data_IF_103455344237
#
_entry.id   IF_103455344237
#
_cell.length_a   1.000
_cell.length_b   1.000
_cell.length_c   1.000
_cell.angle_alpha   90.00
_cell.angle_beta   90.00
_cell.angle_gamma   90.00
#
_symmetry.space_group_name_H-M   'P 1'
#
loop_
_entity.id
_entity.type
_entity.pdbx_description
1 polymer ?
#
# COMPACT_ATOMS: atom_id res chain seq x y z
N UNK A 1 16.16 2.86 33.93
CA UNK A 1 16.29 1.08 33.01
C UNK A 1 15.23 0.41 33.27
N UNK A 2 13.95 0.23 32.53
CA UNK A 2 13.68 -0.60 32.39
C UNK A 2 13.76 -2.10 32.04
N UNK A 3 13.59 -3.74 33.21
CA UNK A 3 14.35 -4.49 32.87
C UNK A 3 13.93 -4.97 31.73
N UNK A 4 14.60 -5.60 30.87
CA UNK A 4 14.71 -6.02 29.20
C UNK A 4 13.30 -6.92 29.56
N UNK A 5 12.12 -6.72 28.27
CA UNK A 5 11.19 -7.78 27.90
C UNK A 5 11.98 -9.22 27.91
N UNK A 6 11.14 -10.21 28.84
CA UNK A 6 11.60 -11.55 28.63
C UNK A 6 11.65 -11.74 26.95
N UNK A 7 12.78 -12.26 26.68
CA UNK A 7 12.95 -12.91 25.42
C UNK A 7 12.14 -14.21 24.95
N UNK A 8 11.62 -14.17 24.14
CA UNK A 8 10.74 -15.65 23.76
C UNK A 8 12.11 -16.37 22.81
N UNK A 9 12.34 -17.65 23.67
CA UNK A 9 12.97 -18.68 22.93
C UNK A 9 12.16 -19.52 22.16
N UNK A 10 12.18 -19.87 20.74
CA UNK A 10 11.95 -21.05 20.77
C UNK A 10 12.63 -22.30 20.09
N UNK A 11 12.85 -23.50 20.34
CA UNK A 11 12.91 -24.37 19.53
C UNK A 11 12.43 -24.12 18.08
N UNK A 12 13.77 -25.11 17.43
CA UNK A 12 13.78 -24.95 16.02
C UNK A 12 11.92 -25.94 15.39
N UNK A 13 12.32 -27.24 16.30
CA UNK A 13 10.85 -27.87 16.00
C UNK A 13 9.51 -27.15 16.23
N UNK A 14 9.59 -26.46 17.41
CA UNK A 14 8.47 -25.47 17.79
C UNK A 14 8.16 -24.10 16.44
N UNK A 15 9.54 -23.85 15.75
CA UNK A 15 9.06 -23.08 14.68
C UNK A 15 8.43 -23.94 13.42
N UNK A 16 9.30 -25.25 13.16
CA UNK A 16 8.54 -26.46 12.17
C UNK A 16 6.98 -26.50 12.43
N UNK A 17 6.54 -26.93 13.43
CA UNK A 17 5.27 -27.10 14.01
C UNK A 17 4.47 -25.57 13.51
N UNK A 18 4.98 -24.34 13.71
CA UNK A 18 4.16 -23.38 13.29
C UNK A 18 4.04 -22.78 12.00
N UNK A 19 5.10 -23.07 11.24
CA UNK A 19 5.62 -22.75 9.40
C UNK A 19 5.10 -23.75 8.51
N UNK A 20 5.07 -25.45 9.06
CA UNK A 20 5.27 -26.66 8.66
C UNK A 20 6.58 -26.78 7.71
N UNK A 21 6.35 -27.29 6.70
CA UNK A 21 7.43 -27.59 5.56
C UNK A 21 8.36 -29.19 6.40
N UNK A 22 9.59 -29.12 5.60
CA UNK A 22 10.63 -30.33 5.87
C UNK A 22 11.76 -29.50 7.21
N UNK A 23 11.78 -29.99 7.90
CA UNK A 23 12.97 -29.57 8.86
C UNK A 23 14.16 -30.85 8.41
N UNK A 24 15.44 -29.81 8.62
CA UNK A 24 16.91 -30.43 8.43
C UNK A 24 17.71 -30.06 9.10
N UNK A 25 18.46 -31.48 10.19
CA UNK A 25 19.21 -30.75 11.09
C UNK A 25 18.85 -30.96 12.73
N UNK A 26 19.44 -30.08 13.87
CA UNK A 26 18.88 -30.22 14.72
C UNK A 26 17.80 -29.55 15.43
N UNK A 27 16.36 -29.83 15.83
CA UNK A 27 15.45 -29.33 15.69
C UNK A 27 15.00 -28.67 17.28
N UNK A 28 16.66 -28.78 18.66
CA UNK A 28 16.58 -28.63 19.69
C UNK A 28 16.98 -27.07 19.58
N UNK A 29 18.02 -26.78 18.19
CA UNK A 29 18.15 -25.56 18.24
C UNK A 29 17.45 -24.08 18.62
N UNK A 30 18.10 -23.52 19.70
CA UNK A 30 17.26 -22.10 20.37
C UNK A 30 17.02 -21.06 19.56
N UNK A 31 16.31 -20.81 19.04
CA UNK A 31 16.20 -19.22 18.11
C UNK A 31 15.38 -18.20 19.16
N UNK A 32 16.00 -17.06 19.53
CA UNK A 32 15.14 -16.22 20.05
C UNK A 32 15.10 -14.63 19.28
N UNK A 33 15.77 -14.60 17.78
CA UNK A 33 15.39 -13.75 16.89
C UNK A 33 15.08 -14.08 15.38
N UNK A 34 14.74 -12.63 15.14
CA UNK A 34 14.52 -12.93 13.02
C UNK A 34 15.59 -11.81 12.76
N UNK A 35 16.30 -12.28 12.11
CA UNK A 35 17.26 -11.43 11.12
C UNK A 35 17.40 -10.98 9.99
N UNK A 36 18.26 -10.14 9.20
CA UNK A 36 18.60 -10.54 7.66
C UNK A 36 19.55 -11.44 7.53
N UNK A 37 19.54 -11.78 6.83
CA UNK A 37 21.04 -13.28 6.13
C UNK A 37 22.18 -12.51 6.84
N UNK A 38 22.82 -11.70 6.14
CA UNK A 38 23.58 -10.91 6.54
C UNK A 38 24.11 -10.03 8.09
N UNK A 39 23.35 -10.22 9.00
CA UNK A 39 23.59 -9.95 10.26
C UNK A 39 23.14 -10.59 11.35
N UNK A 40 22.07 -11.67 10.58
CA UNK A 40 21.48 -13.13 11.85
C UNK A 40 23.10 -13.99 12.62
N UNK A 41 23.07 -13.88 13.81
CA UNK A 41 23.61 -14.38 14.68
C UNK A 41 23.49 -16.05 15.22
N UNK A 42 24.01 -16.86 16.02
CA UNK A 42 23.59 -18.33 15.70
C UNK A 42 21.99 -17.98 16.85
N UNK A 43 21.95 -17.27 17.09
CA UNK A 43 20.07 -17.43 18.50
C UNK A 43 19.07 -16.70 17.11
N UNK A 44 19.99 -16.46 16.01
CA UNK A 44 18.46 -16.14 15.38
C UNK A 44 18.62 -17.24 13.90
N UNK A 45 17.13 -16.30 13.70
CA UNK A 45 16.55 -17.62 12.36
C UNK A 45 16.55 -16.55 11.09
N UNK A 46 17.05 -17.07 9.44
CA UNK A 46 16.96 -16.04 8.84
C UNK A 46 16.65 -16.50 7.52
N UNK A 47 15.81 -16.04 6.54
CA UNK A 47 15.55 -16.65 4.90
C UNK A 47 16.13 -16.54 3.97
N UNK A 48 16.05 -17.52 3.33
CA UNK A 48 16.94 -17.57 1.80
C UNK A 48 15.53 -18.09 0.89
N UNK A 49 15.64 -16.94 -0.39
CA UNK A 49 14.73 -17.03 -0.96
C UNK A 49 15.02 -17.47 -2.81
N UNK A 50 16.12 -17.86 -2.86
CA UNK A 50 17.26 -17.87 -4.08
C UNK A 50 18.71 -18.10 -3.66
N UNK A 51 19.40 -18.96 -4.43
CA UNK A 51 21.14 -19.34 -4.62
C UNK A 51 21.45 -17.43 -4.47
N UNK A 52 21.21 -16.89 -5.02
CA UNK A 52 22.21 -15.36 -4.67
C UNK A 52 21.97 -15.29 -3.25
N UNK A 53 20.79 -15.36 -2.50
CA UNK A 53 21.20 -14.75 -1.18
C UNK A 53 22.27 -15.60 -0.45
N UNK A 54 22.47 -17.12 -0.73
CA UNK A 54 23.64 -18.01 -0.32
C UNK A 54 25.44 -17.55 -0.30
N UNK A 55 25.04 -16.73 -1.20
CA UNK A 55 27.13 -16.21 -1.28
C UNK A 55 27.13 -14.93 -0.65
N UNK A 56 27.23 -15.09 0.51
CA UNK A 56 28.00 -14.12 1.72
C UNK A 56 29.48 -14.39 1.76
N UNK A 57 29.81 -13.40 1.32
CA UNK A 57 31.65 -13.23 1.16
C UNK A 57 32.09 -13.70 2.87
N UNK A 58 31.21 -13.43 3.87
CA UNK A 58 32.49 -13.75 5.43
C UNK A 58 31.03 -15.29 6.10
N UNK A 59 30.49 -15.48 4.89
CA UNK A 59 29.44 -16.87 5.65
C UNK A 59 28.17 -16.26 6.12
N UNK A 60 27.48 -17.47 6.62
CA UNK A 60 26.15 -17.26 7.06
C UNK A 60 26.40 -17.50 8.62
N UNK A 61 26.42 -16.98 9.53
CA UNK A 61 26.39 -16.78 10.51
C UNK A 61 25.09 -17.31 11.32
N UNK A 62 23.80 -17.37 10.71
CA UNK A 62 22.58 -17.72 11.66
C UNK A 62 22.43 -19.08 12.14
N UNK A 63 21.92 -19.37 13.26
CA UNK A 63 21.53 -20.67 13.82
C UNK A 63 20.57 -21.38 13.32
N UNK A 64 19.68 -20.63 12.46
CA UNK A 64 18.66 -21.61 11.27
C UNK A 64 18.37 -20.41 10.12
N UNK A 65 17.59 -21.63 9.24
CA UNK A 65 16.95 -20.81 7.84
C UNK A 65 15.99 -21.34 7.79
N UNK A 66 14.97 -20.64 7.15
CA UNK A 66 13.79 -20.34 6.20
C UNK A 66 14.30 -20.66 4.58
N UNK A 67 14.13 -21.89 3.87
CA UNK A 67 14.74 -22.14 2.70
C UNK A 67 13.74 -22.58 1.58
N UNK A 68 13.88 -22.29 0.28
CA UNK A 68 12.83 -22.71 -0.60
C UNK A 68 13.12 -24.26 -1.23
N UNK A 69 14.09 -24.69 -1.04
CA UNK A 69 14.74 -26.19 -1.17
C UNK A 69 15.74 -26.48 0.16
N UNK A 70 15.86 -27.98 -0.03
CA UNK A 70 16.96 -28.65 0.88
C UNK A 70 18.56 -27.94 0.67
N UNK A 71 19.40 -27.71 1.83
CA UNK A 71 20.54 -27.05 1.23
C UNK A 71 21.57 -27.64 1.90
N UNK A 72 21.91 -29.28 1.06
CA UNK A 72 22.61 -29.82 1.42
C UNK A 72 24.06 -29.64 1.72
N UNK A 73 24.31 -28.38 0.86
CA UNK A 73 26.15 -27.69 0.98
C UNK A 73 26.02 -27.11 2.38
N UNK A 74 25.19 -26.74 3.12
CA UNK A 74 25.83 -26.10 4.75
C UNK A 74 25.38 -26.78 5.82
N UNK A 75 25.76 -26.75 6.84
CA UNK A 75 25.85 -27.64 7.98
C UNK A 75 24.39 -26.82 8.77
N UNK A 76 24.12 -25.36 8.34
CA UNK A 76 23.12 -25.04 9.27
C UNK A 76 21.69 -25.95 9.50
N UNK A 77 21.35 -25.86 10.19
CA UNK A 77 20.08 -26.37 10.56
C UNK A 77 18.67 -25.56 9.92
N UNK A 78 17.91 -26.22 8.81
CA UNK A 78 16.65 -25.29 8.24
C UNK A 78 15.56 -25.98 7.90
N UNK A 79 14.72 -25.12 7.47
CA UNK A 79 13.15 -25.69 7.55
C UNK A 79 12.73 -25.30 5.56
N UNK A 80 12.73 -26.31 5.16
CA UNK A 80 12.03 -26.33 3.98
C UNK A 80 10.82 -26.01 3.73
N UNK A 81 10.55 -24.64 3.36
CA UNK A 81 8.70 -24.38 2.76
C UNK A 81 8.52 -24.02 1.33
N UNK A 82 7.21 -23.49 1.60
CA UNK A 82 7.15 -22.84 -0.03
C UNK A 82 7.05 -21.29 -0.30
N UNK A 83 7.36 -20.33 0.65
CA UNK A 83 7.17 -19.48 1.34
C UNK A 83 8.13 -18.70 2.22
N UNK A 84 9.29 -18.93 1.79
CA UNK A 84 10.33 -18.76 3.03
C UNK A 84 10.07 -17.36 4.07
N UNK A 85 9.99 -15.94 3.05
CA UNK A 85 10.00 -15.02 3.50
C UNK A 85 8.20 -14.82 4.22
N UNK A 86 7.23 -15.82 4.21
CA UNK A 86 6.19 -15.46 4.52
C UNK A 86 6.16 -16.24 5.80
N UNK A 87 6.64 -17.19 5.94
CA UNK A 87 7.33 -17.95 7.21
C UNK A 87 7.73 -17.45 8.43
N UNK A 88 9.14 -16.76 7.46
CA UNK A 88 9.87 -15.84 8.51
C UNK A 88 8.71 -14.88 9.02
N UNK A 89 7.83 -14.07 8.60
CA UNK A 89 7.06 -13.61 9.22
C UNK A 89 6.01 -13.85 10.39
N UNK A 90 5.58 -15.30 10.22
CA UNK A 90 4.76 -15.96 11.32
C UNK A 90 5.95 -16.06 12.46
N UNK A 91 6.93 -16.65 12.07
CA UNK A 91 8.46 -16.07 13.25
C UNK A 91 8.53 -15.62 13.96
N UNK A 92 8.71 -13.91 13.55
CA UNK A 92 8.52 -12.92 13.96
C UNK A 92 7.23 -12.59 14.69
N UNK A 93 6.29 -12.51 14.73
CA UNK A 93 5.06 -12.34 14.96
C UNK A 93 5.11 -13.10 16.34
N UNK A 94 5.53 -14.56 16.40
CA UNK A 94 5.48 -15.00 17.32
C UNK A 94 6.86 -14.96 18.61
N UNK A 95 7.75 -14.25 18.59
CA UNK A 95 8.68 -13.71 18.78
C UNK A 95 8.68 -12.29 18.96
N UNK A 96 7.51 -11.62 19.07
CA UNK A 96 7.30 -10.29 19.25
C UNK A 96 6.44 -10.38 20.70
N UNK A 97 7.17 -9.46 21.70
CA UNK A 97 6.92 -9.22 22.98
C UNK A 97 5.48 -9.57 23.45
N UNK A 98 4.89 -10.29 23.99
CA UNK A 98 3.30 -10.74 24.29
C UNK A 98 2.55 -9.13 24.53
N UNK A 99 1.47 -9.16 24.19
CA UNK A 99 0.44 -7.65 24.71
C UNK A 99 0.46 -8.62 26.33
N UNK A 100 0.69 -7.41 26.89
CA UNK A 100 0.67 -7.04 28.49
C UNK A 100 -0.53 -5.88 28.52
N UNK A 101 -2.19 -6.36 28.90
CA UNK A 101 -2.95 -5.63 29.14
C UNK A 101 -2.54 -4.67 31.06
N UNK A 102 -2.12 -2.93 30.37
CA UNK A 102 -2.11 -2.34 31.61
C UNK A 102 -3.08 -1.50 32.15
N UNK A 103 -4.36 -1.72 31.89
CA UNK A 103 -5.80 -1.14 32.39
C UNK A 103 -5.58 -0.01 31.80
N UNK A 104 -6.18 0.92 32.77
CA UNK A 104 -6.65 2.15 32.45
C UNK A 104 -6.28 3.58 33.32
N UNK A 105 -5.68 4.33 32.59
CA UNK A 105 -4.76 5.42 33.22
C UNK A 105 -5.92 6.42 34.36
N UNK A 106 -5.38 6.50 35.04
CA UNK A 106 -6.19 7.08 36.28
C UNK A 106 -6.64 8.90 35.73
N UNK A 107 -5.94 9.39 35.06
CA UNK A 107 -5.87 10.77 34.53
C UNK A 107 -7.07 11.03 33.14
N UNK A 108 -7.61 9.42 32.30
CA UNK A 108 -8.37 9.42 31.51
C UNK A 108 -9.73 10.24 31.93
N UNK A 109 -9.63 11.34 30.51
CA UNK A 109 -10.44 12.01 29.83
C UNK A 109 -11.58 12.03 29.25
N UNK A 110 -12.75 11.43 29.92
CA UNK A 110 -13.83 10.44 29.70
C UNK A 110 -15.28 11.36 29.39
N UNK A 111 -15.77 11.31 28.37
CA UNK A 111 -17.45 12.01 28.45
C UNK A 111 -18.44 10.96 28.82
N UNK A 112 -19.38 11.09 28.38
CA UNK A 112 -21.18 10.14 29.56
C UNK A 112 -20.91 9.34 28.48
N UNK A 113 -21.65 8.18 28.75
CA UNK A 113 -21.95 6.51 28.20
C UNK A 113 -20.58 6.25 27.41
N UNK A 114 -19.84 6.32 28.24
CA UNK A 114 -18.44 5.40 27.20
C UNK A 114 -18.55 4.08 27.99
N UNK A 115 -18.77 3.39 26.89
CA UNK A 115 -18.26 2.17 26.94
C UNK A 115 -16.97 1.10 26.80
N UNK A 116 -16.24 0.26 27.37
CA UNK A 116 -15.37 -0.01 27.40
C UNK A 116 -14.84 -1.26 27.77
N UNK A 117 -14.31 -2.03 26.63
CA UNK A 117 -14.12 -3.85 26.59
C UNK A 117 -13.20 -4.18 27.54
N UNK A 118 -13.14 -5.38 27.57
CA UNK A 118 -11.41 -5.86 29.04
C UNK A 118 -10.62 -5.89 28.43
N UNK A 119 -9.31 -6.11 29.17
CA UNK A 119 -7.91 -6.23 29.52
C UNK A 119 -7.59 -5.24 27.87
N UNK A 120 -7.82 -3.85 28.32
CA UNK A 120 -7.38 -2.69 27.44
C UNK A 120 -6.08 -2.25 28.06
N UNK A 121 -5.79 -1.04 27.51
CA UNK A 121 -4.45 -0.43 27.85
C UNK A 121 -5.10 0.67 26.96
N UNK A 122 -4.89 1.59 28.72
CA UNK A 122 -5.80 2.79 27.83
C UNK A 122 -4.57 3.98 28.88
N UNK A 123 -3.32 4.86 27.97
CA UNK A 123 -1.95 5.41 28.68
C UNK A 123 -2.59 6.22 29.01
N UNK A 124 -1.48 7.52 29.90
CA UNK A 124 -2.02 8.67 30.27
C UNK A 124 -2.30 9.82 29.34
N UNK A 125 -3.12 10.69 29.28
CA UNK A 125 -3.25 11.99 28.47
C UNK A 125 -4.60 11.54 27.12
N UNK A 126 -5.13 10.01 27.02
CA UNK A 126 -6.15 9.60 25.87
C UNK A 126 -7.63 10.77 26.56
N UNK A 127 -7.87 10.85 25.50
CA UNK A 127 -9.30 11.60 25.47
C UNK A 127 -10.31 10.91 25.12
N UNK A 128 -11.50 10.72 25.40
CA UNK A 128 -12.25 10.04 24.78
C UNK A 128 -14.02 10.70 24.98
N UNK A 129 -14.66 11.02 23.66
CA UNK A 129 -15.62 11.76 24.01
C UNK A 129 -16.96 11.11 24.20
N UNK A 130 -18.29 11.48 23.82
CA UNK A 130 -19.65 10.69 24.28
C UNK A 130 -19.55 10.21 23.73
N UNK A 131 -20.38 9.04 24.22
CA UNK A 131 -21.00 7.63 23.21
C UNK A 131 -19.99 6.80 22.50
N UNK A 132 -18.31 7.08 23.39
CA UNK A 132 -17.47 5.88 22.23
C UNK A 132 -17.30 5.03 22.92
N UNK A 133 -17.67 3.95 22.56
CA UNK A 133 -17.36 2.11 22.11
C UNK A 133 -15.89 2.07 22.26
N UNK A 134 -14.87 1.41 23.67
CA UNK A 134 -13.94 0.79 22.81
C UNK A 134 -13.63 -1.27 23.05
N UNK A 135 -13.55 -1.26 22.38
CA UNK A 135 -13.90 -3.20 22.32
C UNK A 135 -12.59 -4.08 23.19
N UNK A 136 -12.28 -5.15 23.51
CA UNK A 136 -11.46 -5.57 24.03
C UNK A 136 -10.08 -6.06 23.75
N UNK A 137 -9.35 -5.82 24.07
CA UNK A 137 -7.91 -5.82 24.23
C UNK A 137 -7.02 -4.39 23.51
N UNK A 138 -7.89 -3.35 23.53
CA UNK A 138 -7.55 -2.17 22.75
C UNK A 138 -6.66 -1.92 23.36
N UNK A 139 -5.18 -0.80 22.68
CA UNK A 139 -4.49 -0.19 23.06
C UNK A 139 -4.30 1.40 22.49
N UNK A 140 -4.72 2.22 23.17
CA UNK A 140 -4.69 3.49 22.97
C UNK A 140 -3.34 4.31 23.70
N UNK A 141 -2.53 4.78 22.93
CA UNK A 141 -1.37 5.54 23.28
C UNK A 141 -1.51 6.69 23.79
N UNK A 142 -0.55 7.37 24.78
CA UNK A 142 -0.63 8.70 25.01
C UNK A 142 -0.91 10.15 23.68
N UNK A 143 -1.81 10.83 24.56
CA UNK A 143 -2.17 11.55 23.51
C UNK A 143 -3.56 11.12 22.37
N UNK A 144 -3.74 10.32 22.56
CA UNK A 144 -4.96 9.61 21.19
C UNK A 144 -6.22 10.19 21.99
N UNK A 145 -6.74 10.79 20.39
CA UNK A 145 -8.21 11.16 21.14
C UNK A 145 -9.41 10.48 20.06
N UNK A 146 -10.34 10.29 20.58
CA UNK A 146 -11.41 9.71 19.99
C UNK A 146 -12.95 10.50 20.25
N UNK A 147 -13.47 10.98 19.74
CA UNK A 147 -14.21 11.60 19.04
C UNK A 147 -15.74 11.24 19.31
N UNK A 148 -16.92 12.14 19.85
CA UNK A 148 -18.26 11.76 20.36
C UNK A 148 -18.53 10.28 18.95
N UNK A 149 -19.34 9.45 19.58
CA UNK A 149 -20.38 8.67 18.72
C UNK A 149 -19.39 7.63 17.55
N UNK A 150 -18.01 7.74 18.33
CA UNK A 150 -16.72 6.67 17.46
C UNK A 150 -17.11 5.32 18.31
N UNK A 151 -16.62 3.90 17.53
CA UNK A 151 -16.35 3.21 17.95
C UNK A 151 -14.72 2.36 17.53
N UNK A 152 -13.83 1.96 18.59
CA UNK A 152 -12.61 1.24 18.19
C UNK A 152 -12.98 -0.31 18.15
N UNK A 153 -13.39 -1.44 17.18
CA UNK A 153 -12.95 -2.84 17.49
C UNK A 153 -12.04 -3.11 18.59
N UNK A 154 -11.80 -4.44 18.72
CA UNK A 154 -11.39 -5.16 19.74
C UNK A 154 -10.09 -5.65 18.82
N UNK A 155 -9.05 -5.89 19.53
CA UNK A 155 -7.33 -6.06 19.55
C UNK A 155 -6.92 -4.77 18.51
N UNK A 156 -7.10 -3.52 18.79
CA UNK A 156 -6.93 -2.55 17.95
C UNK A 156 -5.96 -1.68 18.47
N UNK A 157 -4.56 -1.18 17.79
CA UNK A 157 -3.89 -0.41 18.62
C UNK A 157 -3.28 0.85 18.12
N UNK A 158 -3.96 2.12 18.63
CA UNK A 158 -3.74 3.23 18.28
C UNK A 158 -2.56 3.96 19.10
N UNK A 159 -1.34 4.21 18.08
CA UNK A 159 -0.28 5.31 18.72
C UNK A 159 -0.28 6.60 19.17
N UNK A 160 0.86 7.20 19.49
CA UNK A 160 0.59 8.66 19.93
C UNK A 160 0.34 9.62 19.33
N UNK A 161 -0.53 10.36 19.87
CA UNK A 161 -1.41 11.54 18.91
C UNK A 161 -2.50 11.14 18.04
N UNK A 162 -2.68 9.99 17.89
CA UNK A 162 -3.67 10.01 16.91
C UNK A 162 -5.25 10.12 17.25
N UNK A 163 -5.71 10.72 15.96
CA UNK A 163 -6.83 11.60 16.29
C UNK A 163 -7.88 11.21 15.37
N UNK A 164 -9.24 10.49 16.27
CA UNK A 164 -10.25 9.89 15.77
C UNK A 164 -11.29 10.71 15.73
N UNK A 165 -11.51 11.54 14.67
CA UNK A 165 -12.40 12.89 14.56
C UNK A 165 -14.31 11.96 15.12
N UNK A 166 -15.21 12.59 15.20
CA UNK A 166 -16.82 12.06 15.55
C UNK A 166 -17.31 11.48 14.59
N UNK A 167 -18.24 10.46 15.11
CA UNK A 167 -18.96 9.52 14.02
C UNK A 167 -18.02 8.48 13.22
N UNK A 168 -17.03 8.41 13.82
CA UNK A 168 -15.67 7.21 12.94
C UNK A 168 -15.80 5.18 13.34
N UNK A 169 -15.61 5.30 12.58
CA UNK A 169 -16.11 3.44 13.12
C UNK A 169 -14.50 2.67 12.58
N UNK A 170 -13.73 2.24 13.72
CA UNK A 170 -12.68 1.46 13.20
C UNK A 170 -13.07 0.14 13.53
N UNK A 171 -12.68 -0.94 12.69
CA UNK A 171 -12.89 -2.49 13.19
C UNK A 171 -12.10 -3.21 13.84
N UNK A 172 -12.06 -4.49 14.12
CA UNK A 172 -11.09 -5.01 14.49
C UNK A 172 -9.52 -5.28 14.38
N UNK A 173 -8.67 -5.42 15.23
CA UNK A 173 -7.26 -5.38 14.80
C UNK A 173 -6.66 -4.55 13.62
N UNK A 174 -7.15 -3.44 13.57
CA UNK A 174 -6.50 -2.03 13.18
C UNK A 174 -5.41 -1.68 14.00
N UNK A 175 -4.47 -1.74 13.16
CA UNK A 175 -3.30 -0.44 13.25
C UNK A 175 -3.19 1.05 12.82
N UNK A 176 -3.26 1.85 13.77
CA UNK A 176 -3.07 3.36 13.58
C UNK A 176 -1.99 3.86 14.33
N UNK A 177 -0.85 4.08 13.31
CA UNK A 177 0.45 4.78 13.40
C UNK A 177 0.51 6.22 13.69
N UNK A 178 0.99 6.54 14.93
CA UNK A 178 1.10 8.32 15.33
C UNK A 178 1.21 9.02 14.45
N UNK A 179 0.24 9.96 14.75
CA UNK A 179 0.12 11.57 14.02
C UNK A 179 -1.22 11.15 13.01
N UNK A 180 -1.38 10.09 12.51
CA UNK A 180 -3.26 10.14 11.81
C UNK A 180 -4.09 10.74 12.17
N UNK A 181 -5.06 11.46 11.55
CA UNK A 181 -5.69 12.25 11.53
C UNK A 181 -6.70 11.36 10.95
N UNK A 182 -8.02 10.70 11.34
CA UNK A 182 -9.05 9.80 10.37
C UNK A 182 -10.43 10.77 11.07
N UNK A 183 -10.98 11.01 9.71
CA UNK A 183 -12.77 12.30 9.53
C UNK A 183 -11.88 13.51 9.96
N UNK A 184 -10.95 13.75 9.39
CA UNK A 184 -10.73 15.61 9.23
C UNK A 184 -12.11 16.14 7.92
N UNK A 185 -12.27 16.96 8.37
CA UNK A 185 -13.46 17.69 6.87
C UNK A 185 -12.69 17.87 5.49
N UNK A 186 -13.24 16.80 4.37
CA UNK A 186 -12.77 16.99 3.24
C UNK A 186 -13.05 18.46 2.69
N UNK A 187 -12.13 18.98 1.37
CA UNK A 187 -12.03 20.09 0.80
C UNK A 187 -12.82 20.42 -0.13
N UNK A 188 -14.05 20.60 0.51
CA UNK A 188 -15.27 21.26 -0.31
C UNK A 188 -15.68 22.71 -0.31
N UNK A 189 -15.74 23.35 -1.26
CA UNK A 189 -16.34 24.65 -1.22
C UNK A 189 -17.07 24.96 -2.69
N UNK A 190 -17.99 26.03 -2.34
CA UNK A 190 -19.01 26.58 -2.98
C UNK A 190 -18.28 27.88 -3.85
N UNK A 191 -18.29 28.44 -4.89
CA UNK A 191 -18.01 29.95 -5.31
C UNK A 191 -19.42 30.92 -5.24
N UNK A 192 -19.21 31.76 -4.35
CA UNK A 192 -19.75 32.72 -3.97
C UNK A 192 -19.56 34.19 -4.11
N UNK A 193 -19.85 34.71 -5.71
CA UNK A 193 -19.15 36.30 -6.07
C UNK A 193 -16.98 36.67 -5.74
N UNK A 194 -16.83 35.47 -5.96
CA UNK A 194 -15.53 35.42 -5.69
C UNK A 194 -15.17 34.30 -4.62
N UNK A 195 -15.86 34.45 -3.89
CA UNK A 195 -15.86 33.87 -2.31
C UNK A 195 -15.21 32.38 -2.13
N UNK A 196 -14.92 32.19 -1.62
CA UNK A 196 -15.08 30.26 -0.91
C UNK A 196 -16.33 29.75 0.16
N UNK A 197 -17.20 29.74 -0.20
CA UNK A 197 -18.04 29.12 0.59
C UNK A 197 -17.65 27.55 1.35
N UNK A 198 -17.19 27.41 2.16
CA UNK A 198 -17.07 25.72 3.09
C UNK A 198 -18.30 25.10 2.65
N UNK A 199 -18.48 24.21 2.43
CA UNK A 199 -19.44 23.25 2.29
C UNK A 199 -19.05 22.16 3.78
N UNK A 200 -19.49 22.28 4.62
CA UNK A 200 -19.69 21.07 5.51
C UNK A 200 -19.83 19.68 5.42
N UNK A 201 -18.70 19.05 5.86
CA UNK A 201 -18.59 17.63 6.13
C UNK A 201 -18.66 16.92 6.98
N UNK A 202 -20.20 16.31 6.73
CA UNK A 202 -21.25 15.62 7.45
C UNK A 202 -21.29 13.97 7.60
N UNK A 203 -20.76 13.54 6.94
CA UNK A 203 -20.46 12.02 7.10
C UNK A 203 -19.23 11.46 8.01
N UNK A 204 -19.00 9.94 7.74
CA UNK A 204 -18.40 9.91 8.83
C UNK A 204 -16.85 8.78 7.86
N UNK A 205 -16.37 8.13 8.41
CA UNK A 205 -14.98 7.34 8.19
C UNK A 205 -15.69 5.78 8.83
N UNK A 206 -15.55 5.14 7.75
CA UNK A 206 -15.10 3.50 8.47
C UNK A 206 -13.82 2.98 7.89
N UNK A 207 -13.23 2.37 8.74
CA UNK A 207 -12.09 1.38 8.70
C UNK A 207 -12.38 -0.01 8.80
N UNK A 208 -12.46 -0.80 8.13
CA UNK A 208 -12.37 -2.57 8.53
C UNK A 208 -11.88 -3.04 9.09
N UNK A 209 -11.88 -4.36 9.36
CA UNK A 209 -10.85 -5.25 10.49
C UNK A 209 -9.78 -5.38 9.32
N UNK A 210 -8.34 -5.78 10.02
CA UNK A 210 -6.92 -6.15 9.70
C UNK A 210 -6.18 -5.26 9.13
N UNK A 211 -6.82 -3.91 8.40
CA UNK A 211 -6.22 -2.35 8.19
C UNK A 211 -5.08 -2.23 9.17
N UNK A 212 -4.51 -1.69 8.14
CA UNK A 212 -3.06 -0.43 8.90
C UNK A 212 -2.89 0.19 8.62
N UNK A 213 -2.65 1.76 9.33
CA UNK A 213 -2.67 2.47 8.49
C UNK A 213 -1.57 3.44 8.88
N UNK A 214 -0.55 3.76 8.10
CA UNK A 214 0.82 4.35 8.13
C UNK A 214 0.71 5.93 9.22
N UNK A 215 2.22 6.43 9.45
CA UNK A 215 1.88 7.59 10.19
C UNK A 215 1.76 8.86 9.24
N UNK A 216 1.24 9.95 10.16
CA UNK A 216 0.91 11.32 9.53
C UNK A 216 -0.16 10.91 7.93
N UNK A 217 -0.84 10.05 8.00
CA UNK A 217 -2.13 9.85 7.27
C UNK A 217 -3.50 10.57 7.76
N UNK A 218 -3.54 11.17 6.52
CA UNK A 218 -4.89 12.13 6.86
C UNK A 218 -5.84 11.58 5.82
N UNK A 219 -7.34 10.99 6.34
CA UNK A 219 -8.44 10.70 5.58
C UNK A 219 -10.11 11.21 6.28
N UNK A 220 -10.09 11.67 5.12
CA UNK A 220 -11.16 12.87 5.39
C UNK A 220 -12.78 12.14 5.17
N UNK A 221 -13.32 12.52 6.06
CA UNK A 221 -15.07 11.93 6.44
C UNK A 221 -15.67 12.51 5.25
N UNK A 222 -16.74 11.73 4.87
CA UNK A 222 -17.39 11.70 3.94
C UNK A 222 -17.99 13.26 3.76
N UNK A 223 -18.73 13.73 2.90
CA UNK A 223 -19.73 14.90 2.50
C UNK A 223 -20.92 14.96 3.34
N UNK A 224 -21.55 13.67 2.94
CA UNK A 224 -23.18 13.92 3.85
C UNK A 224 -23.37 12.82 4.50
N UNK A 225 -24.34 13.07 5.61
CA UNK A 225 -24.46 12.42 6.36
C UNK A 225 -24.83 10.82 6.37
N UNK A 226 -25.29 10.43 5.56
CA UNK A 226 -25.75 9.41 5.00
C UNK A 226 -24.35 8.66 4.23
N UNK A 227 -23.34 9.33 3.87
CA UNK A 227 -22.23 8.46 2.93
C UNK A 227 -20.91 8.72 4.25
N UNK A 228 -20.06 7.75 3.65
CA UNK A 228 -18.87 7.21 4.55
C UNK A 228 -17.80 7.43 3.72
N UNK A 229 -16.72 7.98 4.01
CA UNK A 229 -14.63 7.27 3.30
C UNK A 229 -14.61 5.97 4.13
N UNK A 230 -14.45 4.83 3.11
CA UNK A 230 -13.98 3.36 3.58
C UNK A 230 -12.82 2.84 3.29
N UNK A 231 -12.33 2.17 4.19
CA UNK A 231 -11.21 1.55 4.00
C UNK A 231 -11.50 0.15 4.10
N UNK A 232 -11.19 -1.12 3.41
CA UNK A 232 -12.01 -2.27 3.65
C UNK A 232 -11.01 -2.91 3.90
N UNK A 233 -10.97 -4.10 4.59
CA UNK A 233 -10.51 -5.55 5.05
C UNK A 233 -9.32 -5.58 4.79
N UNK A 234 -8.48 -5.81 5.81
CA UNK A 234 -6.84 -6.06 4.99
C UNK A 234 -6.03 -5.00 4.65
N UNK A 235 -6.50 -4.24 4.38
CA UNK A 235 -5.76 -2.82 3.32
C UNK A 235 -4.58 -2.31 4.21
N UNK A 236 -3.68 -2.28 3.54
CA UNK A 236 -2.31 -1.61 3.65
C UNK A 236 -2.10 -0.15 2.99
N UNK A 237 -2.13 0.79 4.26
CA UNK A 237 -1.71 2.39 4.06
C UNK A 237 -0.73 2.78 4.86
N UNK A 238 0.93 3.02 3.88
CA UNK A 238 2.10 3.54 4.12
C UNK A 238 1.84 5.13 4.83
N UNK A 239 2.88 5.80 5.05
CA UNK A 239 3.19 6.93 5.71
C UNK A 239 2.48 8.18 4.53
N UNK A 240 2.20 9.43 5.04
CA UNK A 240 1.95 10.17 4.65
C UNK A 240 0.94 10.45 3.49
N UNK A 241 0.11 9.35 3.67
CA UNK A 241 -0.65 9.28 2.52
C UNK A 241 -2.36 10.18 2.61
N UNK A 242 -2.97 11.04 1.77
CA UNK A 242 -3.67 11.61 2.12
C UNK A 242 -5.12 10.76 1.45
N UNK A 243 -5.95 10.80 1.73
CA UNK A 243 -7.35 10.10 1.41
C UNK A 243 -8.36 10.92 1.63
N UNK A 244 -9.20 11.39 0.19
CA UNK A 244 -10.22 12.41 0.51
C UNK A 244 -11.34 12.11 0.35
N UNK A 245 -12.60 12.97 1.04
CA UNK A 245 -13.50 12.00 1.27
C UNK A 245 -14.25 11.96 0.28
N UNK A 246 -15.11 10.79 0.69
CA UNK A 246 -16.09 9.65 -0.17
C UNK A 246 -15.26 8.52 -0.74
N UNK A 247 -13.91 8.78 -0.76
CA UNK A 247 -13.17 7.69 -0.69
C UNK A 247 -13.77 6.30 -0.27
N UNK A 248 -13.64 5.83 -1.66
CA UNK A 248 -13.79 4.08 -1.07
C UNK A 248 -12.15 2.76 -1.51
N UNK A 249 -11.57 2.40 -0.73
CA UNK A 249 -10.60 1.38 -0.98
C UNK A 249 -10.57 -0.17 -0.66
N UNK A 250 -11.04 -0.86 -1.42
CA UNK A 250 -11.32 -2.24 -1.42
C UNK A 250 -10.42 -3.15 -0.85
N UNK A 251 -10.78 -4.59 -0.58
CA UNK A 251 -9.79 -5.35 0.45
C UNK A 251 -8.28 -5.74 -0.42
N UNK A 252 -7.81 -5.86 0.86
CA UNK A 252 -6.42 -5.97 0.74
C UNK A 252 -5.58 -5.24 -0.07
N UNK A 253 -6.08 -4.06 -0.47
CA UNK A 253 -5.17 -2.86 -1.39
C UNK A 253 -3.84 -2.68 -0.92
N UNK A 254 -3.08 -1.87 -1.40
CA UNK A 254 -1.26 -1.36 -0.80
C UNK A 254 -1.15 -0.19 -1.72
N UNK A 255 -1.25 0.78 -0.38
CA UNK A 255 -0.74 2.10 -0.67
C UNK A 255 0.16 2.68 0.14
N UNK A 256 1.48 3.22 -0.79
CA UNK A 256 2.39 3.13 -1.03
C UNK A 256 2.57 4.56 0.06
N UNK A 257 3.54 5.23 0.35
CA UNK A 257 3.46 6.68 0.81
C UNK A 257 3.40 7.66 0.22
N UNK A 258 3.07 8.23 0.76
CA UNK A 258 2.75 9.74 -0.25
C UNK A 258 1.91 9.41 -1.41
N UNK A 259 1.26 8.90 -1.37
CA UNK A 259 -0.18 8.79 -2.66
C UNK A 259 -0.87 9.92 -1.88
N UNK A 260 -1.39 10.56 -3.18
CA UNK A 260 -2.87 11.35 -2.43
C UNK A 260 -3.97 10.76 -3.61
N UNK A 261 -5.19 10.32 -3.21
CA UNK A 261 -6.39 10.25 -3.43
C UNK A 261 -7.18 11.13 -3.53
N UNK A 262 -8.05 11.80 -4.51
CA UNK A 262 -8.87 12.74 -4.32
C UNK A 262 -10.73 12.49 -4.00
N UNK A 263 -10.94 13.14 -3.96
CA UNK A 263 -12.59 12.55 -4.07
C UNK A 263 -13.34 11.63 -4.38
N UNK A 264 -14.04 10.85 -3.95
CA UNK A 264 -15.10 10.60 -4.12
C UNK A 264 -14.81 9.47 -5.64
N UNK A 265 -13.27 8.99 -5.60
CA UNK A 265 -12.47 7.65 -6.32
C UNK A 265 -12.84 6.65 -5.32
N UNK A 266 -13.09 5.35 -6.39
CA UNK A 266 -13.44 4.16 -6.13
C UNK A 266 -12.23 3.16 -6.41
N UNK A 267 -11.76 2.60 -5.32
CA UNK A 267 -10.54 1.64 -5.51
C UNK A 267 -11.00 0.21 -5.44
N UNK A 268 -10.74 -0.33 -6.49
CA UNK A 268 -11.56 -2.05 -6.06
C UNK A 268 -9.82 -2.66 -4.97
N UNK A 269 -10.40 -4.42 -4.66
CA UNK A 269 -9.47 -5.12 -4.01
C UNK A 269 -8.50 -5.41 -4.86
N UNK A 270 -7.58 -5.63 -3.77
CA UNK A 270 -6.05 -6.20 -4.08
C UNK A 270 -5.23 -5.21 -5.48
N UNK A 271 -5.41 -3.77 -5.26
CA UNK A 271 -5.11 -2.91 -6.04
C UNK A 271 -3.96 -2.49 -5.14
N UNK A 272 -2.52 -2.11 -5.56
CA UNK A 272 -1.41 -2.07 -5.36
C UNK A 272 -0.83 -0.27 -5.87
N UNK A 273 -0.56 1.03 -5.38
CA UNK A 273 -0.81 2.00 -5.70
C UNK A 273 0.64 2.42 -5.54
N UNK A 274 2.03 2.52 -6.12
CA UNK A 274 3.34 2.62 -5.21
C UNK A 274 3.28 4.24 -5.45
N UNK A 275 4.15 4.54 -4.42
CA UNK A 275 4.55 5.68 -3.83
C UNK A 275 4.71 7.10 -4.45
N UNK A 276 4.25 8.64 -4.38
CA UNK A 276 4.17 9.22 -4.84
C UNK A 276 2.91 9.48 -5.77
N UNK A 277 1.88 8.54 -6.11
CA UNK A 277 0.94 8.49 -6.98
C UNK A 277 -0.12 9.45 -6.78
N UNK A 278 -0.38 9.80 -7.68
CA UNK A 278 -1.77 11.27 -7.49
C UNK A 278 -2.98 10.36 -8.20
N UNK A 279 -3.97 10.27 -7.49
CA UNK A 279 -5.76 9.49 -7.77
C UNK A 279 -6.46 11.32 -8.61
N UNK A 280 -6.61 11.31 -9.51
CA UNK A 280 -7.83 12.84 -9.62
C UNK A 280 -9.42 12.17 -8.96
N UNK A 281 -10.12 12.67 -9.10
CA UNK A 281 -11.17 12.92 -8.45
C UNK A 281 -12.62 11.76 -9.49
N UNK A 282 -13.79 11.58 -8.79
CA UNK A 282 -14.68 10.82 -9.42
C UNK A 282 -14.16 9.26 -10.09
N UNK A 283 -12.69 8.81 -10.08
CA UNK A 283 -12.43 7.84 -11.07
C UNK A 283 -12.78 6.24 -10.40
N UNK A 284 -13.14 5.19 -11.43
CA UNK A 284 -13.17 4.12 -10.87
C UNK A 284 -11.35 3.46 -11.30
N UNK A 285 -10.55 3.04 -10.02
CA UNK A 285 -9.59 2.23 -10.16
C UNK A 285 -10.06 0.55 -10.03
N UNK A 286 -9.88 -0.47 -11.22
CA UNK A 286 -10.81 -1.59 -11.31
C UNK A 286 -9.70 -2.50 -9.94
N UNK A 287 -9.97 -3.83 -9.92
CA UNK A 287 -9.42 -5.21 -8.98
C UNK A 287 -8.48 -5.04 -9.63
N UNK A 288 -6.94 -5.85 -8.91
CA UNK A 288 -5.78 -6.04 -9.11
C UNK A 288 -5.07 -4.79 -10.03
N UNK A 289 -5.64 -3.74 -9.96
CA UNK A 289 -4.58 -3.10 -11.11
C UNK A 289 -3.25 -2.39 -10.04
N UNK A 290 -2.09 -2.28 -11.02
CA UNK A 290 -0.89 -1.84 -10.06
C UNK A 290 -0.60 -0.61 -10.92
N UNK A 291 -0.13 0.47 -10.09
CA UNK A 291 -0.16 1.68 -10.42
C UNK A 291 1.72 2.00 -9.85
N UNK A 292 2.06 2.37 -11.00
CA UNK A 292 3.47 2.73 -10.53
C UNK A 292 3.71 3.56 -10.14
N UNK A 293 5.07 3.88 -8.90
CA UNK A 293 5.41 5.12 -8.67
C UNK A 293 5.37 6.60 -8.82
N UNK A 294 4.81 7.64 -8.92
CA UNK A 294 4.65 8.90 -9.37
C UNK A 294 3.98 9.26 -10.57
N UNK A 295 3.42 8.02 -10.82
CA UNK A 295 1.86 8.11 -11.70
C UNK A 295 0.82 9.36 -11.10
N UNK A 296 0.47 10.07 -12.46
CA UNK A 296 -0.59 10.77 -12.48
C UNK A 296 -1.57 10.21 -13.22
N UNK A 297 -2.98 9.31 -12.36
CA UNK A 297 -4.08 8.92 -12.62
C UNK A 297 -4.97 9.77 -12.89
N UNK A 298 -5.42 10.54 -14.32
CA UNK A 298 -6.69 11.19 -14.76
C UNK A 298 -7.95 10.58 -14.57
N UNK A 299 -7.75 9.08 -15.26
CA UNK A 299 -8.79 8.75 -15.75
C UNK A 299 -9.34 7.48 -15.10
N UNK A 300 -10.38 6.57 -14.99
CA UNK A 300 -10.59 5.17 -14.85
C UNK A 300 -10.12 4.23 -15.42
N UNK A 301 -9.22 2.85 -14.68
CA UNK A 301 -8.84 1.96 -15.18
C UNK A 301 -9.30 0.60 -14.84
N UNK A 302 -9.38 0.08 -15.68
CA UNK A 302 -9.53 -1.51 -16.48
C UNK A 302 -9.02 -2.41 -15.26
N UNK A 303 -9.91 -3.01 -14.40
CA UNK A 303 -8.85 -4.58 -13.87
C UNK A 303 -8.24 -5.28 -14.61
N UNK A 304 -6.85 -5.33 -13.63
CA UNK A 304 -6.03 -5.90 -14.31
C UNK A 304 -5.16 -5.18 -14.81
N UNK A 305 -5.59 -4.23 -15.15
CA UNK A 305 -4.19 -3.18 -15.54
C UNK A 305 -2.58 -2.57 -14.96
N UNK A 306 -1.51 -2.82 -15.36
CA UNK A 306 -0.67 -1.84 -14.99
C UNK A 306 -0.41 -0.91 -15.73
N UNK A 307 -0.07 0.52 -14.93
CA UNK A 307 0.01 1.82 -15.58
C UNK A 307 1.26 2.28 -14.57
N UNK A 308 2.19 3.35 -15.93
CA UNK A 308 3.32 3.88 -15.43
C UNK A 308 2.80 5.37 -15.89
N UNK A 309 3.76 6.15 -15.13
CA UNK A 309 3.48 7.78 -15.49
C UNK A 309 4.77 8.77 -15.34
N UNK A 310 5.63 8.37 -14.53
CA UNK A 310 6.94 9.02 -14.61
C UNK A 310 8.19 8.39 -14.48
N UNK A 311 8.96 7.76 -15.78
CA UNK A 311 10.44 7.43 -15.73
C UNK A 311 11.90 7.71 -15.53
N UNK A 312 12.26 7.50 -14.60
CA UNK A 312 13.30 8.28 -14.52
C UNK A 312 14.77 7.70 -15.98
N UNK A 313 15.04 8.68 -16.08
CA UNK A 313 15.93 8.52 -17.97
C UNK A 313 17.31 9.48 -17.12
N UNK A 314 18.52 9.26 -17.97
CA UNK A 314 19.56 10.05 -17.83
C UNK A 314 19.51 11.66 -18.34
N UNK A 315 19.78 12.53 -17.50
CA UNK A 315 19.70 13.80 -17.64
C UNK A 315 19.86 14.33 -19.01
N UNK A 316 20.55 14.26 -19.67
CA UNK A 316 20.75 14.96 -20.92
C UNK A 316 19.43 14.20 -21.83
N UNK A 317 19.23 12.90 -21.64
CA UNK A 317 17.78 12.23 -22.37
C UNK A 317 16.28 12.80 -22.03
N UNK A 318 16.84 13.35 -20.72
CA UNK A 318 15.29 13.72 -20.02
C UNK A 318 15.39 15.32 -20.65
N UNK A 319 16.08 15.89 -20.86
CA UNK A 319 16.15 17.72 -21.09
C UNK A 319 15.57 17.53 -22.75
N UNK A 320 16.64 16.36 -23.93
CA UNK A 320 15.87 16.12 -24.83
C UNK A 320 14.64 15.71 -25.38
N UNK A 321 13.91 15.01 -24.14
CA UNK A 321 12.75 14.76 -24.12
C UNK A 321 11.73 15.81 -23.51
N UNK A 322 12.17 16.68 -22.88
CA UNK A 322 11.00 17.87 -22.52
C UNK A 322 11.22 18.72 -23.47
N UNK A 323 12.19 19.08 -24.04
CA UNK A 323 12.11 20.20 -25.24
C UNK A 323 11.21 19.64 -26.33
N UNK A 324 10.81 18.02 -26.43
CA UNK A 324 10.14 17.83 -27.51
C UNK A 324 8.69 17.49 -27.71
N UNK A 325 8.22 17.29 -25.74
CA UNK A 325 6.87 17.09 -25.39
C UNK A 325 5.90 18.26 -26.12
N UNK A 326 6.15 19.37 -25.64
CA UNK A 326 5.48 20.11 -26.37
C UNK A 326 4.68 20.44 -27.44
N UNK A 327 5.76 19.79 -28.42
CA UNK A 327 5.91 20.20 -29.82
C UNK A 327 5.14 18.59 -30.51
N UNK A 328 4.89 17.80 -29.57
CA UNK A 328 4.53 16.13 -29.73
C UNK A 328 2.71 16.44 -30.78
N UNK A 329 2.16 17.36 -30.59
CA UNK A 329 0.55 17.70 -30.99
C UNK A 329 1.49 18.03 -32.95
N UNK A 330 2.23 18.90 -32.92
CA UNK A 330 2.64 19.50 -34.47
C UNK A 330 3.10 18.18 -35.10
N UNK A 331 4.02 17.61 -33.85
CA UNK A 331 4.94 15.94 -34.78
C UNK A 331 3.57 15.23 -35.40
N UNK A 332 2.86 14.97 -34.86
CA UNK A 332 1.98 14.22 -35.39
C UNK A 332 0.81 14.48 -36.30
N UNK A 333 0.37 15.91 -36.67
CA UNK A 333 0.80 16.25 -37.57
C UNK A 333 1.59 16.52 -39.08
N UNK A 334 2.24 16.24 -38.52
CA UNK A 334 2.97 16.47 -39.94
C UNK A 334 3.37 14.95 -40.18
N UNK A 335 3.72 13.71 -39.02
CA UNK A 335 3.77 12.96 -39.29
C UNK A 335 2.31 12.70 -39.99
N UNK A 336 1.00 12.63 -39.84
CA UNK A 336 0.32 12.71 -40.87
C UNK A 336 -0.04 13.10 -42.21
N UNK A 337 0.66 14.12 -42.46
CA UNK A 337 0.92 15.34 -43.47
C UNK A 337 2.09 13.83 -44.86
N UNK A 338 2.82 13.54 -43.67
CA UNK A 338 3.74 12.57 -45.31
C UNK A 338 3.47 11.62 -45.14
N UNK A 339 2.14 11.01 -44.11
CA UNK A 339 1.78 10.02 -44.67
C UNK A 339 0.66 10.06 -45.99
N UNK A 340 0.38 10.92 -46.01
CA UNK A 340 -0.42 11.05 -47.13
C UNK A 340 0.32 11.67 -48.01
N UNK A 341 1.15 12.43 -47.80
CA UNK A 341 2.45 12.30 -49.77
C UNK A 341 2.91 11.69 -49.52
N UNK A 342 3.29 10.38 -48.91
CA UNK A 342 3.67 9.32 -49.28
C UNK A 342 2.76 8.34 -50.19
N UNK A 343 1.67 8.32 -49.95
CA UNK A 343 0.17 7.76 -50.49
C UNK A 343 0.03 8.18 -51.80
N UNK A 344 0.38 9.68 -51.68
CA UNK A 344 0.03 9.86 -53.41
C UNK A 344 1.28 9.92 -53.84
N UNK A 345 2.38 9.89 -54.02
CA UNK A 345 3.68 9.32 -54.78
C UNK A 345 4.06 8.09 -54.70
N UNK A 346 3.03 7.32 -53.99
CA UNK A 346 3.15 5.45 -54.62
C UNK A 346 2.27 5.67 -55.41
N UNK A 347 0.83 6.34 -55.42
CA UNK A 347 -0.65 6.39 -56.60
C UNK A 347 0.17 6.46 -57.74
N UNK A 348 1.05 7.59 -58.11
CA UNK A 348 1.46 8.64 -59.25
C UNK A 348 2.60 7.68 -59.93
N UNK A 349 3.49 6.76 -58.71
CA UNK A 349 4.41 5.98 -59.09
C UNK A 349 3.84 4.80 -59.94
N UNK A 350 2.86 4.12 -59.13
CA UNK A 350 2.22 3.30 -59.80
C UNK A 350 1.47 3.61 -61.35
N UNK A 351 0.84 4.66 -61.55
CA UNK A 351 0.31 4.95 -62.44
C UNK A 351 0.94 5.48 -63.55
N UNK A 352 2.56 5.51 -63.35
CA UNK A 352 3.70 5.97 -64.34
C UNK A 352 3.78 4.72 -64.79
N UNK A 353 3.94 3.77 -63.64
CA UNK A 353 4.49 2.39 -64.34
C UNK A 353 3.47 1.25 -65.77
N UNK A 354 1.87 1.51 -65.36
CA UNK A 354 1.09 1.24 -65.80
C UNK A 354 0.83 1.56 -67.36
N UNK A 355 1.54 3.14 -67.42
CA UNK A 355 1.53 3.87 -68.74
C UNK A 355 2.74 3.35 -69.34
N UNK A 356 3.57 3.08 -68.95
CA UNK A 356 4.75 3.10 -69.27
C UNK A 356 4.95 1.65 -70.24
N UNK A 357 4.38 0.40 -69.25
CA UNK A 357 4.02 -0.46 -69.57
C UNK A 357 2.60 -0.97 -70.82
N UNK A 358 2.27 0.01 -71.26
CA UNK A 358 1.12 0.02 -72.16
C UNK A 358 1.88 0.71 -73.95
N UNK A 359 2.85 1.12 -74.10
CA UNK A 359 3.37 1.93 -74.92
C UNK A 359 5.07 1.05 -75.61
N UNK A 360 4.41 -0.41 -74.78
CA UNK A 360 6.01 -1.07 -75.42
C UNK A 360 5.30 -2.33 -75.95
N UNK A 361 3.87 -2.25 -76.68
CA UNK A 361 3.84 -3.16 -77.79
C UNK A 361 4.16 -2.96 -78.90
N UNK A 362 4.65 -4.50 -79.22
CA UNK A 362 5.50 -4.18 -80.72
C UNK A 362 4.43 -3.84 -82.13
N UNK A 363 4.92 -3.41 -83.22
CA UNK A 363 3.80 -3.05 -83.83
C UNK A 363 3.92 -5.13 -84.51
N UNK A 364 3.40 -5.29 -84.86
CA UNK A 364 2.97 -6.42 -85.61
C UNK A 364 3.56 -6.59 -86.72
N UNK A 365 4.16 -7.07 -87.45
CA UNK A 365 5.00 -7.08 -89.10
C UNK A 365 3.77 -7.95 -89.87
N UNK A 366 3.04 -7.36 -90.13
CA UNK A 366 2.15 -8.20 -91.66
C UNK A 366 2.93 -8.80 -92.83
N UNK A 367 2.84 -9.62 -92.46
CA UNK A 367 3.11 -10.42 -94.34
C UNK A 367 1.95 -11.34 -94.62
#
# INVERSE_FOLDING_TARGET
MSAPSPSITLALDQIHQLVGGKLHGDGATPITAVDSLSDATAEAIAFVTSDKDLKIPDGIKAGALLAHRHLSELSIPHIVVTNPKLAWARVAQRLAPPYLPRGIAADLARGSQVEIGPEVSIWPSVTLGDHVTIGARVTLYPGVFVGSDSTIGDDSVLYPSVVIREGCTIGARVTIHSGTVVGSDGFGYAQDQGRHVKIPQLGGVAIEDDVEIGANVTIDRATTRKSCTRIKTGTKVDNLVQIAHNVTIGAHSIVVAQVGIAGSTTIGQHVMIGGQAGLADHITIGDQVMIAARAGVNRSLEPNQIVSGAPVMPHETWMKAQAVIPRLPELRQLVRSLEQRVATLEGQLASTASEGAQTKKPASRSK
#
